data_IF_337604766193
#
_entry.id   IF_337604766193
#
_cell.length_a   1.000
_cell.length_b   1.000
_cell.length_c   1.000
_cell.angle_alpha   90.00
_cell.angle_beta   90.00
_cell.angle_gamma   90.00
#
_symmetry.space_group_name_H-M   'P 1'
#
loop_
_entity.id
_entity.type
_entity.pdbx_description
1 polymer ?
#
# COMPACT_ATOMS: atom_id res chain seq x y z
N UNK A 1 -1.11 24.17 5.11
CA UNK A 1 0.14 24.29 4.05
C UNK A 1 0.02 23.57 3.07
N UNK A 2 -0.09 23.88 1.89
CA UNK A 2 -0.04 23.49 0.71
C UNK A 2 1.38 22.56 0.33
N UNK A 3 1.42 21.31 0.49
CA UNK A 3 2.75 21.20 -0.09
C UNK A 3 2.73 20.44 -1.52
N UNK A 4 3.64 20.70 -2.62
CA UNK A 4 3.53 20.23 -3.93
C UNK A 4 5.54 19.43 -3.89
N UNK A 5 4.86 18.28 -4.55
CA UNK A 5 5.81 17.27 -5.01
C UNK A 5 6.51 17.79 -6.33
N UNK A 6 7.86 17.91 -6.55
CA UNK A 6 8.58 18.18 -7.70
C UNK A 6 9.68 17.53 -8.10
N UNK A 7 10.00 16.23 -9.13
CA UNK A 7 10.65 15.71 -9.31
C UNK A 7 11.74 16.91 -10.55
N UNK A 8 12.97 16.59 -9.91
CA UNK A 8 14.06 17.10 -11.25
C UNK A 8 14.83 16.42 -11.81
N UNK A 9 15.32 15.67 -13.41
CA UNK A 9 15.58 14.48 -13.51
C UNK A 9 16.42 15.37 -14.94
N UNK A 10 18.08 14.98 -14.12
CA UNK A 10 18.78 15.42 -15.03
C UNK A 10 19.55 14.27 -15.80
N UNK A 11 19.00 13.35 -15.83
CA UNK A 11 19.17 12.16 -16.71
C UNK A 11 20.45 10.80 -16.18
N UNK A 12 20.75 11.38 -15.00
CA UNK A 12 21.23 10.42 -14.28
C UNK A 12 20.47 9.80 -12.70
N UNK A 13 19.98 11.03 -11.90
CA UNK A 13 19.40 10.80 -11.22
C UNK A 13 18.04 11.55 -11.02
N UNK A 14 17.27 11.17 -10.13
CA UNK A 14 15.63 12.06 -9.98
C UNK A 14 15.84 12.64 -9.13
N UNK A 15 15.93 13.90 -8.20
CA UNK A 15 15.96 14.32 -6.79
C UNK A 15 14.09 14.97 -6.93
N UNK A 16 13.67 14.58 -6.35
CA UNK A 16 11.99 14.67 -5.60
C UNK A 16 12.34 15.56 -4.38
N UNK A 17 11.96 16.70 -4.62
CA UNK A 17 11.74 17.87 -3.35
C UNK A 17 10.26 17.78 -3.32
N UNK A 18 10.32 18.23 -2.18
CA UNK A 18 8.45 18.34 -1.25
C UNK A 18 8.62 19.49 -0.64
N UNK A 19 8.01 21.10 -0.85
CA UNK A 19 8.48 22.23 -0.68
C UNK A 19 7.04 23.20 -1.10
N UNK A 20 6.58 24.18 -0.34
CA UNK A 20 5.45 24.85 -0.77
C UNK A 20 5.76 25.52 -2.45
N UNK A 21 4.35 25.91 -3.33
CA UNK A 21 3.92 26.03 -4.13
C UNK A 21 4.94 27.40 -4.71
N UNK A 22 5.10 27.97 -4.06
CA UNK A 22 5.91 28.95 -4.28
C UNK A 22 7.67 28.72 -4.17
N UNK A 23 7.90 28.19 -3.71
CA UNK A 23 9.61 27.99 -3.50
C UNK A 23 9.86 26.78 -4.50
N UNK A 24 8.61 25.85 -4.99
CA UNK A 24 8.99 24.94 -6.07
C UNK A 24 8.56 25.80 -7.85
N UNK A 25 7.72 26.87 -7.28
CA UNK A 25 7.48 27.80 -8.54
C UNK A 25 9.38 28.42 -8.68
N UNK A 26 9.78 29.15 -7.79
CA UNK A 26 10.79 29.73 -8.13
C UNK A 26 12.33 28.87 -8.81
N UNK A 27 12.20 27.18 -7.91
CA UNK A 27 13.23 26.48 -8.08
C UNK A 27 12.87 26.13 -9.58
N UNK A 28 11.63 25.69 -10.01
CA UNK A 28 11.65 25.81 -11.44
C UNK A 28 11.91 26.52 -12.37
N UNK A 29 11.53 27.76 -12.62
CA UNK A 29 12.30 28.80 -12.91
C UNK A 29 13.69 28.99 -13.03
N UNK A 30 14.27 28.92 -12.32
CA UNK A 30 15.92 28.62 -12.19
C UNK A 30 16.40 27.21 -13.10
N UNK A 31 15.29 26.32 -12.76
CA UNK A 31 16.36 24.89 -13.55
C UNK A 31 15.65 24.86 -14.80
N UNK A 32 14.56 25.86 -15.65
CA UNK A 32 14.41 26.00 -16.93
C UNK A 32 15.46 27.25 -17.52
N UNK A 33 15.84 27.73 -16.92
CA UNK A 33 16.93 29.02 -17.14
C UNK A 33 17.87 28.27 -17.49
N UNK A 34 18.53 27.15 -16.62
CA UNK A 34 19.47 26.37 -16.74
C UNK A 34 19.47 24.99 -17.69
N UNK A 35 18.58 25.49 -18.20
CA UNK A 35 18.26 23.95 -19.43
C UNK A 35 18.59 22.60 -18.63
N UNK A 36 17.85 22.57 -17.32
CA UNK A 36 17.88 21.31 -16.32
C UNK A 36 16.30 21.19 -16.85
N UNK A 37 16.19 19.46 -17.43
CA UNK A 37 15.34 18.96 -17.21
C UNK A 37 14.12 19.06 -15.69
N UNK A 38 12.70 19.13 -16.12
CA UNK A 38 11.99 19.48 -14.88
C UNK A 38 10.19 18.33 -15.19
N UNK A 39 9.74 17.69 -14.27
CA UNK A 39 8.97 16.54 -14.22
C UNK A 39 8.20 17.23 -13.15
N UNK A 40 7.32 18.00 -13.45
CA UNK A 40 6.53 18.58 -13.03
C UNK A 40 4.99 17.49 -12.39
N UNK A 41 4.96 16.83 -11.15
CA UNK A 41 4.16 16.02 -11.09
C UNK A 41 2.68 16.46 -10.91
N UNK A 42 1.68 16.56 -11.42
CA UNK A 42 -0.03 16.76 -11.83
C UNK A 42 -0.47 16.94 -10.23
N UNK A 43 -0.90 18.16 -10.04
CA UNK A 43 -1.50 18.70 -9.22
C UNK A 43 -2.93 17.77 -8.92
N UNK A 44 -2.63 16.72 -8.01
CA UNK A 44 -3.90 16.06 -7.65
C UNK A 44 -5.18 16.93 -6.99
N UNK A 45 -6.61 17.17 -7.29
CA UNK A 45 -7.17 17.92 -6.51
C UNK A 45 -7.57 17.35 -4.93
N UNK A 46 -7.94 18.08 -4.30
CA UNK A 46 -8.10 17.82 -2.37
C UNK A 46 -9.07 16.10 -2.53
N UNK A 47 -10.06 16.28 -3.37
CA UNK A 47 -11.62 15.53 -3.40
C UNK A 47 -10.70 14.54 -3.96
N UNK A 48 -9.67 14.10 -5.29
CA UNK A 48 -9.02 13.04 -5.88
C UNK A 48 -8.60 12.82 -5.18
N UNK A 49 -7.40 13.10 -3.94
CA UNK A 49 -6.86 12.69 -2.79
C UNK A 49 -7.84 12.36 -1.97
N UNK A 50 -8.96 12.35 -1.36
CA UNK A 50 -9.86 12.25 -0.55
C UNK A 50 -10.40 11.14 -1.11
N UNK A 51 -10.47 10.65 -1.95
CA UNK A 51 -11.03 9.42 -2.59
C UNK A 51 -10.61 8.00 -3.02
N UNK A 52 -9.02 8.65 -3.54
CA UNK A 52 -7.91 7.62 -3.48
C UNK A 52 -7.65 6.97 -1.84
N UNK A 53 -8.30 8.17 -0.50
CA UNK A 53 -7.40 7.11 0.05
C UNK A 53 -8.62 6.68 1.29
N UNK A 54 -10.12 7.06 0.84
CA UNK A 54 -11.17 5.70 0.69
C UNK A 54 -11.26 4.71 0.30
N UNK A 55 -10.70 4.59 -1.38
CA UNK A 55 -10.64 3.49 -1.86
C UNK A 55 -9.58 2.76 -1.04
N UNK A 56 -8.55 3.32 -0.75
CA UNK A 56 -7.21 2.67 0.09
C UNK A 56 -7.72 1.88 1.57
N UNK A 57 -8.45 2.70 2.29
CA UNK A 57 -8.71 1.94 3.49
C UNK A 57 -9.33 0.83 3.09
N UNK A 58 -10.66 0.80 1.88
CA UNK A 58 -11.52 -0.15 2.07
C UNK A 58 -10.47 -1.30 1.28
N UNK A 59 -9.67 -1.27 0.77
CA UNK A 59 -9.00 -2.52 0.11
C UNK A 59 -8.39 -2.82 1.23
N UNK A 60 -7.82 -1.90 1.87
CA UNK A 60 -7.31 -2.60 3.09
C UNK A 60 -7.74 -3.50 4.36
N UNK A 61 -9.18 -3.28 4.27
CA UNK A 61 -10.03 -3.94 4.65
C UNK A 61 -10.54 -5.10 4.20
N UNK A 62 -10.50 -5.21 2.88
CA UNK A 62 -10.69 -6.76 2.63
C UNK A 62 -9.58 -7.50 2.44
N UNK A 63 -8.82 -6.93 2.57
CA UNK A 63 -7.37 -7.87 2.83
C UNK A 63 -7.25 -8.19 4.16
N UNK A 64 -7.59 -7.65 4.94
CA UNK A 64 -7.99 -7.63 6.20
C UNK A 64 -9.14 -9.44 6.31
N UNK A 65 -10.22 -8.87 6.10
CA UNK A 65 -10.99 -10.16 6.22
C UNK A 65 -10.63 -11.35 5.24
N UNK A 66 -9.66 -11.42 4.55
CA UNK A 66 -9.16 -12.58 3.42
C UNK A 66 -8.30 -13.41 4.37
N UNK A 67 -7.36 -12.62 5.29
CA UNK A 67 -6.73 -13.02 5.84
C UNK A 67 -7.39 -14.04 7.06
N UNK A 68 -8.15 -13.77 7.55
CA UNK A 68 -9.01 -14.52 8.48
C UNK A 68 -9.96 -15.27 7.99
N UNK A 69 -10.18 -15.63 6.62
CA UNK A 69 -10.77 -16.15 5.96
C UNK A 69 -10.28 -17.49 5.70
N UNK A 70 -8.64 -17.16 5.52
CA UNK A 70 -7.58 -17.62 5.13
C UNK A 70 -7.18 -18.51 6.38
N UNK A 71 -7.07 -18.01 7.48
CA UNK A 71 -7.00 -18.35 8.81
C UNK A 71 -7.99 -19.60 9.19
N UNK A 72 -9.07 -19.15 9.38
CA UNK A 72 -10.10 -20.06 9.49
C UNK A 72 -10.26 -21.68 8.92
N UNK A 73 -9.89 -21.53 7.14
CA UNK A 73 -9.71 -22.54 6.30
C UNK A 73 -8.63 -23.48 7.11
N UNK A 74 -7.62 -22.66 7.18
CA UNK A 74 -6.26 -23.77 8.05
C UNK A 74 -7.06 -24.17 9.20
N UNK A 75 -7.16 -23.60 9.74
CA UNK A 75 -7.83 -24.37 11.10
C UNK A 75 -8.27 -25.40 11.34
N UNK A 76 -9.43 -25.22 9.86
CA UNK A 76 -10.45 -26.50 9.48
C UNK A 76 -9.67 -27.54 9.32
N UNK A 77 -8.50 -27.05 8.53
CA UNK A 77 -7.58 -28.57 7.98
C UNK A 77 -6.66 -28.94 9.26
N UNK A 78 -6.68 -28.26 10.53
CA UNK A 78 -5.95 -28.98 11.35
C UNK A 78 -6.69 -30.16 12.63
N UNK A 79 -8.28 -29.63 12.56
CA UNK A 79 -8.59 -30.12 13.43
C UNK A 79 -10.18 -31.50 12.55
N UNK A 80 -9.07 -31.81 11.44
CA UNK A 80 -9.55 -33.11 10.76
C UNK A 80 -9.05 -34.48 10.92
N UNK A 81 -8.50 -34.41 12.60
CA UNK A 81 -8.57 -35.83 13.22
C UNK A 81 -9.95 -36.86 12.36
N UNK A 82 -9.55 -37.84 11.66
CA UNK A 82 -11.10 -38.56 10.97
C UNK A 82 -11.29 -39.04 11.98
N UNK A 83 -12.57 -39.00 12.39
CA UNK A 83 -13.44 -40.09 13.34
C UNK A 83 -12.94 -41.55 13.54
N UNK A 84 -12.51 -42.23 12.18
CA UNK A 84 -12.06 -43.53 12.31
C UNK A 84 -10.80 -43.43 13.29
N UNK A 85 -9.80 -42.46 12.72
CA UNK A 85 -8.40 -42.38 14.04
C UNK A 85 -8.86 -41.99 15.13
N UNK A 86 -10.15 -41.41 15.56
CA UNK A 86 -10.41 -41.22 16.79
C UNK A 86 -10.82 -42.43 17.60
N UNK A 87 -12.31 -43.07 17.25
CA UNK A 87 -12.52 -44.11 17.12
C UNK A 87 -11.47 -45.49 17.27
N UNK A 88 -10.29 -45.71 16.74
CA UNK A 88 -9.25 -46.38 16.68
C UNK A 88 -8.40 -46.21 18.24
N UNK A 89 -8.10 -44.90 18.76
CA UNK A 89 -7.20 -44.37 19.61
C UNK A 89 -8.38 -44.43 21.10
N UNK A 90 -9.16 -44.54 21.07
CA UNK A 90 -10.42 -44.50 22.29
C UNK A 90 -10.59 -46.34 22.58
N UNK A 91 -10.13 -47.14 21.39
CA UNK A 91 -10.20 -48.48 21.44
C UNK A 91 -8.64 -49.19 22.36
N UNK A 92 -7.94 -48.09 21.70
CA UNK A 92 -6.75 -48.91 22.20
C UNK A 92 -6.45 -48.57 23.72
N UNK A 93 -6.87 -47.62 23.92
CA UNK A 93 -6.81 -47.01 25.72
C UNK A 93 -7.62 -48.09 26.75
N UNK A 94 -8.46 -48.99 25.99
CA UNK A 94 -8.63 -49.49 27.06
C UNK A 94 -8.32 -50.95 27.52
N UNK A 95 -7.12 -50.89 28.18
CA UNK A 95 -6.19 -52.37 28.76
C UNK A 95 -6.14 -51.87 30.23
#
# INVERSE_FOLDING_TARGET
>A
MNIKKTTLADGRQGITIFAEPDIISEMVALCKQRNIPVEESPEVSQETLESLTKTAKQISAIEKVKAIADELKNKKAEETQSPKQIIKNILKGKK
#
